data_IF_054497559392
#
_entry.id   IF_054497559392
#
_cell.length_a   1.000
_cell.length_b   1.000
_cell.length_c   1.000
_cell.angle_alpha   90.00
_cell.angle_beta   90.00
_cell.angle_gamma   90.00
#
_symmetry.space_group_name_H-M   'P 1'
#
loop_
_entity.id
_entity.type
_entity.pdbx_description
1 polymer ?
#
# COMPACT_ATOMS: atom_id res chain seq x y z
N UNK A 1 -1.51 22.75 -11.78
CA UNK A 1 -1.80 21.30 -12.18
C UNK A 1 -0.86 21.19 -10.86
N UNK A 2 -1.01 21.02 -9.52
CA UNK A 2 -1.58 20.39 -8.67
C UNK A 2 -0.54 19.61 -7.79
N UNK A 3 0.81 19.47 -7.73
CA UNK A 3 1.59 18.66 -6.52
C UNK A 3 2.01 20.10 -5.56
N UNK A 4 2.35 21.39 -6.12
CA UNK A 4 2.89 22.56 -5.40
C UNK A 4 1.57 23.52 -4.83
N UNK A 5 0.33 22.27 -4.78
CA UNK A 5 -0.98 23.48 -3.97
C UNK A 5 -1.40 22.99 -2.44
N UNK A 6 -0.93 21.97 -2.48
CA UNK A 6 -0.93 21.28 -1.18
C UNK A 6 0.10 21.81 -0.26
N UNK A 7 1.49 22.42 -0.20
CA UNK A 7 2.94 22.31 0.05
C UNK A 7 2.68 23.73 0.16
N UNK A 8 2.05 24.55 -0.47
CA UNK A 8 1.95 26.37 -0.43
C UNK A 8 0.53 26.28 0.97
N UNK A 9 -0.88 25.87 0.93
CA UNK A 9 -1.72 26.38 1.96
C UNK A 9 -1.39 25.73 3.05
N UNK A 10 0.22 24.39 3.06
CA UNK A 10 0.04 23.88 4.47
C UNK A 10 1.06 24.85 4.96
N UNK A 11 2.22 25.52 4.50
CA UNK A 11 2.80 26.91 4.67
C UNK A 11 2.38 28.04 5.17
N UNK A 12 1.16 28.34 4.50
CA UNK A 12 0.26 29.82 4.67
C UNK A 12 -0.77 29.25 6.25
N UNK A 13 -0.80 28.15 6.02
CA UNK A 13 -2.14 27.93 7.79
C UNK A 13 -0.71 27.35 9.00
N UNK A 14 0.71 27.39 8.69
CA UNK A 14 1.47 27.03 9.67
C UNK A 14 1.75 25.92 10.15
N UNK A 15 1.43 24.99 8.79
CA UNK A 15 1.52 23.50 9.28
C UNK A 15 2.81 23.31 8.62
N UNK A 16 4.48 22.72 9.45
CA UNK A 16 5.45 22.32 9.11
C UNK A 16 5.60 20.91 8.48
N UNK A 17 5.10 20.69 7.58
CA UNK A 17 5.29 19.62 7.24
C UNK A 17 6.74 19.60 6.82
N UNK A 18 7.74 18.45 7.64
CA UNK A 18 9.35 18.10 7.80
C UNK A 18 9.18 17.41 6.48
N UNK A 19 10.35 17.85 5.69
CA UNK A 19 10.72 16.70 4.87
C UNK A 19 11.42 15.59 5.60
N UNK A 20 11.79 14.38 5.04
CA UNK A 20 12.14 12.48 5.18
C UNK A 20 12.25 12.60 6.41
N UNK A 21 11.50 11.38 6.93
CA UNK A 21 11.65 11.26 8.42
C UNK A 21 13.38 10.34 8.62
N UNK A 22 13.90 11.81 9.16
CA UNK A 22 15.23 11.12 9.88
C UNK A 22 14.87 10.70 11.34
N UNK A 23 15.17 9.67 11.32
CA UNK A 23 15.16 9.10 12.91
C UNK A 23 15.86 9.76 13.94
N UNK A 24 14.59 10.46 14.25
CA UNK A 24 14.25 11.34 15.35
C UNK A 24 14.81 10.81 16.81
N UNK A 25 15.12 11.31 17.72
CA UNK A 25 15.45 11.00 18.77
C UNK A 25 13.79 10.81 19.71
N UNK A 26 13.61 9.68 20.53
CA UNK A 26 12.71 9.61 21.17
C UNK A 26 11.94 10.87 21.94
N UNK A 27 10.98 11.44 20.80
CA UNK A 27 10.08 12.92 21.63
C UNK A 27 9.83 13.95 20.62
N UNK A 28 10.00 13.76 19.48
CA UNK A 28 9.88 14.65 18.54
C UNK A 28 8.49 14.35 17.46
N UNK A 29 8.46 13.68 17.72
CA UNK A 29 6.81 12.61 16.24
C UNK A 29 5.80 11.78 17.44
N UNK A 30 4.89 11.68 17.05
CA UNK A 30 3.28 11.47 18.12
C UNK A 30 3.91 10.02 17.59
N UNK A 31 3.65 8.87 18.90
CA UNK A 31 3.91 7.96 19.02
C UNK A 31 3.00 6.53 18.00
N UNK A 32 1.86 7.09 17.45
CA UNK A 32 0.80 6.64 16.85
C UNK A 32 1.87 6.57 15.53
N UNK A 33 2.87 7.47 14.81
CA UNK A 33 3.45 7.65 13.52
C UNK A 33 4.98 6.86 13.46
N UNK A 34 5.37 6.84 14.86
CA UNK A 34 6.71 5.80 15.19
C UNK A 34 6.33 5.33 15.20
N UNK A 35 5.33 4.11 15.76
CA UNK A 35 4.75 2.49 15.78
C UNK A 35 4.25 2.11 14.29
N UNK A 36 4.08 3.14 13.51
CA UNK A 36 3.56 2.87 12.26
C UNK A 36 4.52 2.55 11.25
N UNK A 37 4.46 1.02 11.01
CA UNK A 37 5.11 0.85 9.76
C UNK A 37 5.17 1.30 8.15
N UNK A 38 4.25 2.33 8.25
CA UNK A 38 4.37 3.05 6.79
C UNK A 38 4.51 4.30 7.02
N UNK A 39 4.46 4.83 8.63
CA UNK A 39 5.01 6.04 9.09
C UNK A 39 3.59 7.10 8.79
N UNK A 40 2.55 6.95 8.46
CA UNK A 40 1.16 7.41 8.61
C UNK A 40 1.34 8.34 9.43
N UNK A 41 0.96 9.75 9.00
CA UNK A 41 1.42 11.19 10.32
C UNK A 41 -0.44 11.05 10.92
N UNK A 42 -0.29 9.61 11.92
CA UNK A 42 -2.02 9.71 12.83
C UNK A 42 -2.41 11.04 13.22
N UNK A 43 -1.82 12.39 13.55
CA UNK A 43 -2.09 13.46 13.98
C UNK A 43 -2.84 14.31 12.93
N UNK A 44 -2.26 14.58 11.45
CA UNK A 44 -2.55 15.42 10.90
C UNK A 44 -3.95 14.69 10.06
N UNK A 45 -3.76 13.73 9.98
CA UNK A 45 -5.17 12.74 9.61
C UNK A 45 -5.93 13.08 10.28
N UNK A 46 -6.40 12.38 11.55
CA UNK A 46 -6.78 12.85 12.60
C UNK A 46 -7.68 14.76 12.82
N UNK A 47 -6.92 15.38 12.54
CA UNK A 47 -6.92 16.63 12.58
C UNK A 47 -8.23 17.42 11.35
N UNK A 48 -7.69 16.27 10.33
CA UNK A 48 -8.76 16.59 9.35
C UNK A 48 -9.22 16.16 8.96
N UNK A 49 -9.40 14.80 9.58
CA UNK A 49 -10.89 14.11 9.77
C UNK A 49 -12.18 14.69 10.88
N UNK A 50 -11.22 15.22 11.69
CA UNK A 50 -12.23 16.22 12.62
C UNK A 50 -12.98 17.52 12.27
N UNK A 51 -11.92 17.98 11.24
CA UNK A 51 -13.08 18.98 10.35
C UNK A 51 -13.92 18.79 9.10
N UNK A 52 -14.37 17.48 9.19
CA UNK A 52 -14.86 16.55 8.29
C UNK A 52 -13.87 16.38 6.94
N UNK A 53 -12.76 16.95 6.84
CA UNK A 53 -11.77 17.10 5.12
C UNK A 53 -11.93 15.97 5.16
N UNK A 54 -12.37 14.88 4.21
CA UNK A 54 -12.45 13.75 4.16
C UNK A 54 -11.32 13.18 3.38
N UNK A 55 -11.38 13.84 1.88
CA UNK A 55 -10.64 13.66 1.09
C UNK A 55 -9.39 14.00 1.52
N UNK A 56 -9.02 15.15 1.56
CA UNK A 56 -7.57 15.69 2.39
C UNK A 56 -7.37 14.53 3.27
N UNK A 57 -7.90 14.19 4.39
CA UNK A 57 -7.08 13.46 5.17
C UNK A 57 -6.98 11.85 4.49
N UNK A 58 -7.36 11.78 3.85
CA UNK A 58 -7.27 9.90 2.58
C UNK A 58 -6.07 10.51 1.78
N UNK A 59 -5.85 11.80 1.45
CA UNK A 59 -4.56 12.15 0.72
C UNK A 59 -3.25 12.05 1.66
N UNK A 60 -3.58 12.28 2.87
CA UNK A 60 -2.82 12.32 3.62
C UNK A 60 -1.97 11.08 4.10
N UNK A 61 -3.17 10.19 4.37
CA UNK A 61 -3.09 8.68 4.35
C UNK A 61 -1.96 8.25 2.98
N UNK A 62 -2.25 8.40 1.86
CA UNK A 62 -1.64 7.75 0.48
C UNK A 62 -0.36 8.67 0.51
N UNK A 63 -0.13 9.71 1.19
CA UNK A 63 1.45 10.38 1.17
C UNK A 63 2.68 9.39 1.68
N UNK A 64 2.30 8.01 2.35
CA UNK A 64 2.39 7.31 3.25
C UNK A 64 2.33 5.98 2.39
N UNK A 65 1.11 5.93 1.88
CA UNK A 65 1.21 4.29 1.35
C UNK A 65 0.03 4.77 0.48
N UNK A 66 -0.43 3.75 -0.72
CA UNK A 66 -1.81 3.51 -1.33
C UNK A 66 -2.89 2.97 -1.23
N UNK A 67 -3.00 2.17 0.04
CA UNK A 67 -3.39 0.61 1.05
C UNK A 67 -4.37 1.46 1.90
N UNK A 68 -5.05 2.42 2.05
CA UNK A 68 -6.01 2.65 3.35
C UNK A 68 -6.99 2.15 3.21
N UNK A 69 -7.55 1.16 2.68
CA UNK A 69 -9.04 0.48 2.53
C UNK A 69 -8.15 -0.87 2.74
N UNK A 70 -7.32 -1.21 2.32
CA UNK A 70 -6.52 -2.69 2.68
C UNK A 70 -6.05 -2.32 4.09
N UNK A 71 -5.34 -1.47 4.66
CA UNK A 71 -4.94 -1.20 6.03
C UNK A 71 -6.17 -1.30 7.26
N UNK A 72 -6.81 -0.47 6.62
CA UNK A 72 -8.04 -0.51 7.79
C UNK A 72 -9.39 -1.42 7.63
N UNK A 73 -8.67 -2.56 6.68
CA UNK A 73 -9.31 -4.40 7.56
C UNK A 73 -8.16 -5.03 7.58
N UNK A 74 -6.93 -4.82 6.92
CA UNK A 74 -5.87 -6.29 7.71
C UNK A 74 -4.70 -5.69 8.23
N UNK A 75 -4.42 -4.69 8.76
CA UNK A 75 -3.21 -3.95 9.71
C UNK A 75 -3.82 -4.81 11.34
N UNK A 76 -2.70 -4.68 11.67
CA UNK A 76 -2.57 -5.03 13.40
C UNK A 76 -2.54 -4.04 14.28
N UNK A 77 -2.66 -3.05 13.80
CA UNK A 77 -2.80 -1.56 14.48
C UNK A 77 -1.87 -1.06 15.20
N UNK A 78 -0.45 -1.02 15.15
CA UNK A 78 0.39 -0.84 16.47
C UNK A 78 0.66 0.60 16.36
N UNK A 79 -0.18 1.47 16.08
CA UNK A 79 -0.42 2.63 16.53
C UNK A 79 -1.34 2.57 17.15
N UNK A 80 -2.45 2.37 17.43
CA UNK A 80 -3.25 2.37 18.25
C UNK A 80 -3.06 1.58 19.81
N UNK A 81 -2.11 0.87 20.28
CA UNK A 81 -1.60 0.04 20.81
C UNK A 81 -0.22 1.33 22.06
N UNK A 82 0.26 2.47 21.18
CA UNK A 82 0.79 3.25 21.61
C UNK A 82 0.51 4.41 21.84
N UNK A 83 -1.25 4.75 21.74
CA UNK A 83 -1.73 5.85 21.29
C UNK A 83 -2.09 6.56 22.71
N UNK A 84 -1.53 7.79 23.06
CA UNK A 84 -1.21 8.55 23.85
C UNK A 84 -2.75 8.77 24.70
N UNK A 85 -3.95 8.72 24.08
CA UNK A 85 -5.46 9.31 24.60
C UNK A 85 -5.55 7.96 24.96
N UNK A 86 -5.27 6.85 25.25
CA UNK A 86 -5.16 5.34 25.65
C UNK A 86 -5.04 5.31 27.02
N UNK A 87 -4.25 6.57 27.76
CA UNK A 87 -3.41 6.92 29.09
C UNK A 87 -4.90 7.73 29.76
N UNK A 88 -5.69 8.24 29.32
CA UNK A 88 -7.15 9.06 29.70
C UNK A 88 -7.91 7.86 29.44
N UNK A 89 -8.48 7.43 28.13
CA UNK A 89 -9.57 6.47 28.50
C UNK A 89 -9.35 5.62 26.92
N UNK A 90 -9.97 5.71 25.42
CA UNK A 90 -9.47 4.46 25.25
C UNK A 90 -8.67 4.83 23.74
N UNK A 91 -8.08 4.58 23.34
CA UNK A 91 -7.29 4.07 22.00
C UNK A 91 -7.91 4.97 21.00
N UNK A 92 -7.78 5.47 20.12
CA UNK A 92 -8.51 6.13 18.90
C UNK A 92 -8.31 5.20 17.75
N UNK A 93 -9.35 4.51 17.21
CA UNK A 93 -9.42 3.58 16.62
C UNK A 93 -8.87 3.85 14.92
N UNK A 94 -7.77 4.38 14.68
CA UNK A 94 -7.41 4.94 13.46
C UNK A 94 -7.41 3.51 12.45
N UNK A 95 -7.49 2.84 12.36
CA UNK A 95 -7.71 1.18 11.23
C UNK A 95 -8.81 1.57 11.02
N UNK A 96 -9.75 1.44 11.88
CA UNK A 96 -11.29 1.45 11.49
C UNK A 96 -11.49 3.25 10.90
N UNK A 97 -10.90 3.95 11.04
CA UNK A 97 -10.95 5.14 10.80
C UNK A 97 -10.23 5.45 8.77
N UNK A 98 -9.21 4.69 8.46
CA UNK A 98 -8.52 4.48 7.43
C UNK A 98 -9.84 3.42 6.75
N UNK A 99 -10.24 2.87 7.28
CA UNK A 99 -11.79 1.93 6.65
C UNK A 99 -12.60 3.12 5.76
N UNK A 100 -13.33 3.77 6.97
CA UNK A 100 -14.42 4.68 6.77
C UNK A 100 -13.70 5.53 5.53
N UNK A 101 -12.59 6.16 5.81
CA UNK A 101 -12.23 7.53 3.97
C UNK A 101 -12.38 6.23 2.98
N UNK A 102 -11.71 5.11 3.29
CA UNK A 102 -11.53 4.40 2.04
C UNK A 102 -12.86 3.99 1.53
N UNK A 103 -13.81 3.42 1.98
CA UNK A 103 -15.12 3.26 2.13
C UNK A 103 -16.12 4.06 1.47
N UNK A 104 -15.84 5.46 2.18
CA UNK A 104 -16.41 6.61 1.96
C UNK A 104 -15.80 7.04 0.32
N UNK A 105 -14.77 7.27 0.04
CA UNK A 105 -14.62 7.48 -1.45
C UNK A 105 -15.13 6.12 -1.85
N UNK A 106 -14.93 4.84 -1.97
CA UNK A 106 -15.57 4.08 -2.86
C UNK A 106 -17.15 4.08 -3.47
N UNK A 107 -18.16 4.57 -1.97
CA UNK A 107 -18.88 5.29 -2.19
C UNK A 107 -19.51 6.24 -2.63
N UNK A 108 -18.94 7.19 -2.48
CA UNK A 108 -19.57 8.64 -3.50
C UNK A 108 -18.49 8.54 -4.79
N UNK A 109 -17.38 7.93 -4.95
CA UNK A 109 -16.80 7.95 -6.65
C UNK A 109 -15.73 8.36 -6.03
N UNK A 110 -14.51 8.04 -6.58
CA UNK A 110 -13.33 8.51 -6.63
C UNK A 110 -13.09 9.22 -8.06
N UNK A 111 -12.91 10.79 -7.69
CA UNK A 111 -11.59 11.48 -8.97
C UNK A 111 -11.08 10.09 -9.78
N UNK A 112 -10.88 9.83 -10.81
CA UNK A 112 -9.69 9.31 -11.72
C UNK A 112 -8.04 10.42 -11.17
N UNK A 113 -7.03 9.34 -10.61
CA UNK A 113 -5.93 10.41 -10.41
C UNK A 113 -5.68 10.97 -11.82
N UNK A 114 -4.92 12.29 -11.61
CA UNK A 114 -4.24 12.82 -12.61
C UNK A 114 -2.73 12.13 -12.86
N UNK A 115 -2.38 10.98 -14.24
CA UNK A 115 -1.16 10.66 -14.37
C UNK A 115 0.10 11.75 -13.97
N UNK A 116 1.07 11.15 -13.10
CA UNK A 116 2.30 11.76 -12.68
C UNK A 116 3.32 11.81 -13.93
N UNK A 117 3.76 13.27 -14.34
CA UNK A 117 4.89 13.17 -15.11
C UNK A 117 6.16 12.58 -15.20
N UNK A 118 6.24 12.01 -16.01
CA UNK A 118 7.67 10.93 -15.77
C UNK A 118 8.79 11.96 -16.54
N UNK A 119 9.44 12.74 -15.42
CA UNK A 119 10.48 13.20 -15.32
C UNK A 119 11.64 12.78 -15.29
N UNK A 120 12.09 11.13 -15.09
CA UNK A 120 13.48 10.69 -15.43
C UNK A 120 13.09 9.82 -16.28
N UNK A 121 14.25 9.42 -17.10
CA UNK A 121 14.39 8.54 -18.37
C UNK A 121 14.76 6.90 -17.91
N UNK A 122 15.32 7.32 -16.71
CA UNK A 122 15.32 5.27 -16.13
C UNK A 122 14.27 4.46 -15.99
N UNK A 123 13.97 3.58 -16.97
CA UNK A 123 12.99 2.75 -16.77
C UNK A 123 13.56 1.92 -15.75
N UNK A 124 12.40 1.80 -14.35
CA UNK A 124 11.92 0.68 -13.65
C UNK A 124 11.45 -0.53 -13.54
N UNK A 125 11.99 -1.47 -13.39
CA UNK A 125 11.21 -3.08 -13.24
C UNK A 125 11.12 -3.20 -12.18
N UNK A 126 9.28 -3.34 -11.87
CA UNK A 126 9.17 -4.23 -10.47
C UNK A 126 8.59 -5.81 -10.74
N UNK A 127 9.39 -6.66 -9.90
CA UNK A 127 8.89 -8.00 -10.27
C UNK A 127 7.80 -8.70 -8.69
N UNK A 128 6.31 -8.40 -9.16
CA UNK A 128 5.67 -9.39 -8.53
C UNK A 128 4.78 -7.67 -8.38
N UNK A 129 3.44 -8.27 -7.78
CA UNK A 129 2.69 -6.96 -7.46
C UNK A 129 1.82 -6.97 -6.35
N UNK A 130 2.74 -7.47 -5.34
CA UNK A 130 2.09 -7.63 -3.89
C UNK A 130 2.32 -6.39 -3.46
N UNK A 131 2.43 -6.20 -1.90
CA UNK A 131 1.86 -4.52 -1.08
C UNK A 131 3.48 -4.22 -1.62
N UNK A 132 4.17 -5.16 -1.23
CA UNK A 132 5.36 -4.26 -1.23
C UNK A 132 5.70 -3.62 -2.46
N UNK A 133 5.71 -4.53 -3.67
CA UNK A 133 5.95 -4.25 -5.23
C UNK A 133 4.74 -3.24 -5.66
N UNK A 134 3.87 -3.17 -5.18
CA UNK A 134 2.99 -2.29 -5.46
C UNK A 134 3.43 -0.40 -4.21
N UNK A 135 3.41 -0.72 -3.26
CA UNK A 135 4.20 0.07 -2.90
C UNK A 135 5.28 0.79 -3.58
N UNK A 136 6.11 -0.08 -3.34
CA UNK A 136 7.59 0.68 -4.28
C UNK A 136 7.13 1.11 -5.87
N UNK A 137 6.39 0.67 -6.19
CA UNK A 137 5.90 1.41 -7.60
C UNK A 137 5.24 2.51 -7.84
N UNK A 138 4.13 2.56 -6.50
CA UNK A 138 3.43 4.22 -6.19
C UNK A 138 4.77 5.11 -5.36
N UNK A 139 5.38 4.57 -5.03
CA UNK A 139 6.57 5.77 -4.77
C UNK A 139 7.82 6.24 -5.61
N UNK A 140 8.28 5.23 -6.34
CA UNK A 140 8.73 5.90 -7.55
C UNK A 140 8.27 6.47 -8.73
N UNK A 141 6.56 6.15 -9.17
CA UNK A 141 6.29 6.83 -9.97
C UNK A 141 5.78 8.51 -9.60
N UNK A 142 5.42 8.57 -8.06
CA UNK A 142 5.60 9.69 -7.80
C UNK A 142 7.01 10.59 -7.40
N UNK A 143 8.20 10.22 -8.12
CA UNK A 143 9.65 10.15 -8.01
C UNK A 143 9.61 10.72 -9.50
N UNK A 144 8.86 10.36 -10.46
CA UNK A 144 8.65 11.09 -11.67
C UNK A 144 9.41 9.83 -12.53
N UNK A 145 9.56 8.67 -11.73
CA UNK A 145 10.62 7.50 -13.09
C UNK A 145 9.33 6.69 -13.59
N UNK A 146 9.49 5.98 -14.78
CA UNK A 146 8.60 5.29 -15.36
C UNK A 146 8.81 3.77 -15.05
N UNK A 147 7.66 3.23 -14.39
CA UNK A 147 7.45 2.21 -13.77
C UNK A 147 7.28 1.14 -14.61
N UNK A 148 7.44 -0.19 -14.90
CA UNK A 148 6.59 -1.68 -15.41
C UNK A 148 6.55 -2.55 -14.05
N UNK A 149 5.44 -2.62 -13.53
CA UNK A 149 5.22 -3.78 -12.63
C UNK A 149 5.09 -5.17 -13.85
N UNK A 150 5.53 -6.26 -12.87
CA UNK A 150 5.42 -7.82 -13.91
C UNK A 150 4.94 -8.27 -13.17
N UNK A 151 3.87 -8.96 -13.33
CA UNK A 151 2.79 -10.10 -12.59
C UNK A 151 2.89 -11.21 -13.33
N UNK A 152 3.32 -12.96 -12.43
CA UNK A 152 2.87 -13.92 -12.67
C UNK A 152 1.68 -14.37 -12.83
N UNK A 153 0.97 -13.68 -12.21
CA UNK A 153 -0.44 -14.65 -11.72
C UNK A 153 -1.29 -13.22 -12.75
N UNK A 154 -3.04 -13.77 -13.24
CA UNK A 154 -3.78 -12.93 -13.92
C UNK A 154 -4.31 -11.84 -12.87
N UNK A 155 -4.14 -11.75 -11.54
CA UNK A 155 -4.56 -10.51 -11.54
C UNK A 155 -3.56 -9.73 -10.14
N UNK A 156 -4.32 -8.36 -10.27
CA UNK A 156 -2.58 -8.01 -9.34
C UNK A 156 -3.17 -7.58 -7.63
N UNK A 157 -2.36 -7.70 -6.73
CA UNK A 157 -2.47 -7.55 -5.31
C UNK A 157 -1.55 -8.46 -4.65
N UNK A 158 -1.08 -9.72 -4.98
CA UNK A 158 0.01 -11.18 -4.27
C UNK A 158 -1.29 -11.32 -3.51
N UNK A 159 -0.54 -11.95 -2.16
CA UNK A 159 -1.11 -12.41 -1.03
C UNK A 159 -2.32 -11.48 -0.30
N UNK A 160 -2.60 -10.16 -0.67
CA UNK A 160 -3.77 -9.31 -0.36
C UNK A 160 -4.68 -10.08 -1.24
N UNK A 161 -4.45 -10.52 -2.68
CA UNK A 161 -5.72 -10.83 -3.09
C UNK A 161 -5.47 -12.66 -2.77
N UNK A 162 -4.86 -13.33 -3.25
CA UNK A 162 -4.37 -14.74 -3.22
C UNK A 162 -4.49 -15.27 -2.05
N UNK A 163 -3.90 -15.05 -0.84
CA UNK A 163 -3.90 -15.14 0.93
C UNK A 163 -4.86 -14.70 1.37
N UNK A 164 -5.37 -13.73 1.23
CA UNK A 164 -6.72 -13.25 2.50
C UNK A 164 -7.94 -13.19 1.76
N UNK A 165 -8.94 -13.84 2.57
CA UNK A 165 -10.34 -14.31 2.43
C UNK A 165 -11.15 -13.03 2.11
N UNK A 166 -11.92 -13.36 1.14
CA UNK A 166 -12.87 -12.02 0.69
C UNK A 166 -13.94 -11.10 1.72
N UNK A 167 -14.11 -12.26 2.76
CA UNK A 167 -14.93 -11.25 3.63
C UNK A 167 -14.35 -10.90 4.91
N UNK A 168 -13.00 -10.75 4.82
CA UNK A 168 -11.79 -10.18 5.19
C UNK A 168 -11.49 -8.81 4.62
N UNK A 169 -10.91 -9.06 3.34
CA UNK A 169 -10.40 -7.82 2.37
C UNK A 169 -11.25 -8.00 1.01
N UNK A 170 -12.75 -7.31 0.96
CA UNK A 170 -13.22 -7.68 -0.38
C UNK A 170 -12.27 -7.19 -1.52
N UNK A 171 -12.26 -7.88 -2.90
CA UNK A 171 -11.60 -7.49 -4.40
C UNK A 171 -11.55 -6.25 -4.42
N UNK A 172 -13.47 -5.77 -4.40
CA UNK A 172 -13.35 -4.48 -4.99
C UNK A 172 -12.47 -3.30 -4.39
N UNK A 173 -12.27 -3.40 -3.12
CA UNK A 173 -11.54 -2.60 -2.10
C UNK A 173 -10.13 -2.50 -2.95
N UNK A 174 -9.43 -3.53 -2.68
CA UNK A 174 -7.80 -3.75 -3.66
C UNK A 174 -8.16 -3.81 -4.78
N UNK A 175 -9.23 -3.72 -5.71
CA UNK A 175 -9.47 -3.20 -7.25
C UNK A 175 -8.95 -1.33 -7.15
N UNK A 176 -9.75 -0.68 -6.46
CA UNK A 176 -10.05 0.31 -6.66
C UNK A 176 -8.86 1.04 -6.13
N UNK A 177 -7.70 0.43 -4.90
CA UNK A 177 -6.61 1.14 -5.08
C UNK A 177 -5.81 0.55 -5.89
N UNK A 178 -5.69 -0.19 -6.32
CA UNK A 178 -4.33 -1.11 -7.13
C UNK A 178 -5.23 0.06 -8.68
N UNK A 179 -6.18 0.21 -9.02
CA UNK A 179 -6.32 1.14 -10.46
C UNK A 179 -6.07 2.84 -9.62
N UNK A 180 -5.83 2.99 -8.51
CA UNK A 180 -5.32 4.35 -8.16
C UNK A 180 -3.95 4.90 -8.71
N UNK A 181 -3.27 3.71 -8.24
CA UNK A 181 -1.40 3.21 -9.06
C UNK A 181 -1.40 3.36 -10.08
N UNK A 182 -2.45 2.56 -11.00
CA UNK A 182 -2.15 2.51 -12.71
C UNK A 182 -2.61 3.51 -13.05
N UNK A 183 -3.97 4.90 -12.66
CA UNK A 183 -4.14 5.88 -12.73
C UNK A 183 -2.59 6.65 -12.66
N UNK A 184 -2.11 7.05 -12.00
CA UNK A 184 -1.26 7.29 -12.06
C UNK A 184 0.30 7.16 -12.77
N UNK A 185 0.12 6.23 -13.73
CA UNK A 185 0.67 6.02 -14.54
C UNK A 185 1.47 4.75 -14.69
N UNK A 186 1.74 4.13 -13.69
CA UNK A 186 2.48 2.75 -13.61
C UNK A 186 2.02 1.47 -14.21
N UNK A 187 2.41 1.14 -15.40
CA UNK A 187 2.26 0.20 -16.30
C UNK A 187 2.19 -1.43 -15.45
N UNK A 188 1.01 -2.13 -15.51
CA UNK A 188 0.91 -3.33 -14.96
C UNK A 188 0.96 -4.38 -16.06
N UNK A 189 2.02 -5.06 -15.81
CA UNK A 189 1.40 -6.32 -16.80
C UNK A 189 1.56 -7.78 -16.09
N UNK A 190 0.41 -8.14 -16.48
CA UNK A 190 -0.30 -9.22 -15.95
C UNK A 190 0.28 -10.55 -16.97
N UNK A 191 0.32 -11.64 -16.03
CA UNK A 191 0.30 -12.99 -16.57
C UNK A 191 1.87 -13.11 -17.68
N UNK A 192 2.68 -12.64 -16.95
CA UNK A 192 4.23 -12.19 -17.49
C UNK A 192 5.19 -12.62 -16.46
N UNK A 193 5.14 -14.40 -15.97
CA UNK A 193 6.27 -14.92 -14.92
C UNK A 193 7.46 -14.35 -15.83
N UNK A 194 8.63 -13.62 -14.55
CA UNK A 194 9.95 -13.39 -15.17
C UNK A 194 11.10 -14.36 -14.58
N UNK A 195 11.80 -15.33 -15.21
CA UNK A 195 12.49 -16.42 -15.12
C UNK A 195 13.92 -15.57 -15.37
N UNK A 196 14.28 -14.64 -15.55
CA UNK A 196 15.62 -13.94 -16.23
C UNK A 196 15.55 -12.49 -15.66
N UNK A 197 16.62 -12.19 -14.76
CA UNK A 197 16.41 -10.89 -14.83
C UNK A 197 17.36 -10.39 -15.61
N UNK A 198 18.30 -10.67 -16.60
CA UNK A 198 19.26 -10.59 -17.44
C UNK A 198 18.17 -10.27 -18.85
N UNK A 199 17.31 -10.66 -18.70
CA UNK A 199 16.18 -10.30 -20.10
C UNK A 199 15.39 -9.21 -19.74
N UNK A 200 15.57 -8.90 -18.46
CA UNK A 200 14.54 -7.45 -18.31
C UNK A 200 15.28 -6.43 -18.36
N UNK A 201 16.97 -6.63 -17.85
CA UNK A 201 17.91 -5.68 -18.30
C UNK A 201 18.15 -6.20 -19.81
N UNK A 202 18.11 -6.89 -20.52
CA UNK A 202 17.98 -5.89 -21.69
C UNK A 202 16.85 -5.69 -22.81
N UNK A 203 15.93 -5.34 -22.12
CA UNK A 203 14.98 -4.74 -22.47
C UNK A 203 14.88 -3.32 -22.09
N UNK A 204 16.08 -2.94 -21.52
CA UNK A 204 16.41 -1.78 -21.41
C UNK A 204 15.93 -0.92 -19.82
N UNK A 205 15.38 -1.57 -18.54
CA UNK A 205 15.33 -1.34 -17.55
C UNK A 205 16.80 -1.08 -16.89
N UNK A 206 16.78 -0.46 -15.88
CA UNK A 206 18.08 0.69 -15.34
C UNK A 206 17.88 -0.31 -13.48
N UNK A 207 17.11 -0.72 -13.29
CA UNK A 207 16.91 -0.85 -12.06
C UNK A 207 16.15 -2.05 -11.90
N UNK A 208 16.08 -3.16 -11.27
CA UNK A 208 14.95 -4.23 -11.14
C UNK A 208 14.53 -4.18 -9.13
N UNK A 209 13.53 -4.38 -8.56
CA UNK A 209 13.29 -4.49 -7.66
C UNK A 209 12.80 -6.23 -7.37
N UNK A 210 12.79 -6.81 -6.50
CA UNK A 210 11.99 -8.03 -6.68
C UNK A 210 11.08 -8.22 -5.02
N UNK A 211 10.38 -8.49 -5.79
CA UNK A 211 8.57 -8.25 -5.04
C UNK A 211 7.67 -9.38 -4.98
N UNK A 212 8.62 -10.50 -5.41
CA UNK A 212 8.17 -11.74 -5.67
C UNK A 212 7.52 -12.45 -4.72
N UNK A 213 7.93 -12.52 -2.98
CA UNK A 213 7.04 -12.79 -1.80
C UNK A 213 7.23 -14.65 -1.79
N UNK A 214 7.13 -15.17 -1.05
CA UNK A 214 7.00 -16.78 -0.84
C UNK A 214 5.36 -17.23 -0.76
N UNK A 215 5.73 -18.03 -1.87
CA UNK A 215 4.34 -19.06 -2.59
C UNK A 215 4.47 -19.96 -2.35
N UNK A 216 5.41 -20.36 -1.78
CA UNK A 216 5.42 -22.10 -1.32
C UNK A 216 5.00 -22.28 0.04
N UNK A 217 4.11 -23.28 0.51
CA UNK A 217 3.41 -23.57 1.46
C UNK A 217 5.28 -24.28 2.30
N UNK A 218 5.31 -24.22 3.49
CA UNK A 218 6.35 -24.86 4.69
C UNK A 218 5.63 -26.28 5.00
N UNK A 219 6.34 -27.09 4.38
CA UNK A 219 5.98 -28.42 4.65
C UNK A 219 6.62 -28.82 6.27
N UNK A 220 5.51 -30.22 6.30
CA UNK A 220 5.80 -30.52 7.82
C UNK A 220 6.98 -31.56 7.96
N UNK A 221 7.14 -31.98 6.72
CA UNK A 221 8.32 -33.23 7.20
C UNK A 221 7.87 -34.71 7.59
N UNK A 222 6.62 -35.11 7.92
CA UNK A 222 5.88 -35.82 8.43
C UNK A 222 5.23 -37.16 8.08
N UNK A 223 5.24 -38.48 8.54
CA UNK A 223 4.95 -39.25 7.50
C UNK A 223 3.25 -39.32 7.03
N UNK A 224 2.37 -39.42 6.23
CA UNK A 224 1.57 -38.58 5.64
C UNK A 224 1.15 -37.68 4.85
N UNK A 225 2.38 -36.75 5.08
CA UNK A 225 1.56 -35.49 4.83
C UNK A 225 1.39 -35.21 3.38
N UNK A 226 1.69 -35.80 2.31
CA UNK A 226 1.25 -36.52 0.76
C UNK A 226 -0.22 -37.20 1.20
N UNK A 227 -0.83 -37.29 1.78
CA UNK A 227 -1.74 -38.28 1.78
C UNK A 227 -3.04 -37.53 1.31
N UNK A 228 -4.25 -38.30 0.33
CA UNK A 228 -5.25 -37.76 -0.07
C UNK A 228 -6.16 -37.16 0.88
N UNK A 229 -6.60 -35.45 0.32
CA UNK A 229 -7.18 -34.86 1.47
C UNK A 229 -6.65 -33.81 2.40
N UNK A 230 -5.20 -33.66 2.21
CA UNK A 230 -4.33 -33.01 2.73
C UNK A 230 -4.22 -31.97 1.80
N UNK A 231 -4.16 -30.82 2.35
CA UNK A 231 -4.24 -29.39 1.76
C UNK A 231 -3.46 -28.33 2.11
N UNK A 232 -2.32 -28.01 1.86
CA UNK A 232 -1.41 -26.73 2.18
C UNK A 232 -2.25 -25.39 2.47
N UNK A 233 -1.63 -24.54 3.00
CA UNK A 233 -2.84 -23.25 3.01
C UNK A 233 -2.70 -22.60 2.20
N UNK A 234 -1.52 -22.08 1.27
CA UNK A 234 -1.64 -21.36 0.44
C UNK A 234 -2.31 -21.95 -0.83
N UNK A 235 -2.20 -23.11 -1.11
CA UNK A 235 -3.10 -23.80 -1.66
C UNK A 235 -4.49 -23.96 -1.93
N UNK A 236 -5.30 -24.03 -0.45
CA UNK A 236 -6.70 -24.11 0.24
C UNK A 236 -6.70 -22.34 -0.60
N UNK A 237 -6.29 -21.48 0.18
CA UNK A 237 -6.77 -20.00 0.36
C UNK A 237 -6.84 -19.66 -1.04
N UNK A 238 -5.18 -20.10 -2.57
CA UNK A 238 -5.64 -19.65 -3.40
C UNK A 238 -6.79 -20.02 -4.15
N UNK A 239 -7.12 -21.47 -4.13
CA UNK A 239 -7.97 -21.82 -4.86
C UNK A 239 -9.78 -21.48 -4.00
N UNK A 240 -10.06 -20.69 -3.07
CA UNK A 240 -10.78 -20.02 -2.36
C UNK A 240 -10.81 -18.51 -2.55
N UNK A 241 -9.76 -18.22 -3.10
CA UNK A 241 -9.79 -16.64 -3.58
C UNK A 241 -9.69 -16.19 -5.33
N UNK A 242 -9.27 -17.16 -5.41
CA UNK A 242 -9.07 -17.50 -7.34
C UNK A 242 -10.11 -17.73 -7.95
#
# INVERSE_FOLDING_TARGET
ALHHSIDIKARDWGLKILPEVETGEKGSYPPCQVECPAGVNGQDFLYLLAQGKLKEALELVRMAIPFAGVLGRVCNHPCETECERGKVDDPLSIRSLHRFLADYELREGRDRATPIEKTKEERIAIIGSGPSGLACAYELINNGYPVTVFEAAPECGGMMRYGIPEYRLPKQILDNEISYIEELGVEIKKNIPVKSLKDIFNQGYKAIFLATGAWRSQMMDVPGEDAKGVIYALDFLKKVNS
#
